data_IF_351069368710
#
_entry.id   IF_351069368710
#
_cell.length_a   1.000
_cell.length_b   1.000
_cell.length_c   1.000
_cell.angle_alpha   90.00
_cell.angle_beta   90.00
_cell.angle_gamma   90.00
#
_symmetry.space_group_name_H-M   'P 1'
#
loop_
_entity.id
_entity.type
_entity.pdbx_description
1 polymer ?
#
# COMPACT_ATOMS: atom_id res chain seq x y z
N UNK A 1 -30.07 -53.60 -6.66
CA UNK A 1 -30.44 -52.60 -7.32
C UNK A 1 -30.88 -51.45 -6.68
N UNK A 2 -29.76 -50.54 -6.31
CA UNK A 2 -30.29 -49.13 -5.27
C UNK A 2 -31.04 -48.21 -6.27
N UNK A 3 -31.95 -48.04 -6.22
CA UNK A 3 -32.75 -47.54 -7.32
C UNK A 3 -33.25 -45.97 -6.89
N UNK A 4 -32.25 -44.85 -7.79
CA UNK A 4 -32.26 -43.69 -7.61
C UNK A 4 -33.45 -43.08 -7.16
N UNK A 5 -33.40 -42.91 -5.26
CA UNK A 5 -34.88 -42.55 -4.78
C UNK A 5 -35.36 -41.29 -5.55
N UNK A 6 -36.06 -40.87 -6.56
CA UNK A 6 -36.50 -39.92 -6.99
C UNK A 6 -36.83 -38.90 -5.94
N UNK A 7 -36.82 -37.31 -5.26
CA UNK A 7 -37.56 -36.83 -4.29
C UNK A 7 -38.96 -36.34 -4.15
N UNK A 8 -39.35 -36.54 -3.90
CA UNK A 8 -40.97 -36.02 -4.06
C UNK A 8 -40.94 -34.45 -4.07
N UNK A 9 -41.28 -34.48 -5.26
CA UNK A 9 -41.71 -32.36 -5.29
C UNK A 9 -42.09 -31.31 -3.78
N UNK A 10 -42.59 -32.29 -2.95
CA UNK A 10 -43.11 -31.64 -1.76
C UNK A 10 -41.69 -31.45 -1.01
N UNK A 11 -41.40 -32.63 -1.01
CA UNK A 11 -39.82 -32.49 -0.21
C UNK A 11 -38.97 -31.75 -0.74
N UNK A 12 -38.67 -31.57 -2.05
CA UNK A 12 -37.71 -30.65 -2.93
C UNK A 12 -38.60 -28.83 -1.91
N UNK A 13 -39.51 -29.08 -1.97
CA UNK A 13 -39.83 -27.18 -2.48
C UNK A 13 -39.84 -27.08 -0.87
N UNK A 14 -39.89 -28.05 0.28
CA UNK A 14 -39.99 -27.96 1.90
C UNK A 14 -38.48 -27.50 2.05
N UNK A 15 -37.37 -28.38 1.03
CA UNK A 15 -35.89 -28.18 1.75
C UNK A 15 -35.42 -26.73 1.20
N UNK A 16 -36.41 -26.00 -0.04
CA UNK A 16 -35.63 -25.17 -0.82
C UNK A 16 -36.35 -24.41 -0.19
N UNK A 17 -37.66 -23.86 0.49
CA UNK A 17 -38.54 -23.10 1.02
C UNK A 17 -37.38 -22.49 2.76
N UNK A 18 -37.18 -23.90 2.98
CA UNK A 18 -36.57 -23.72 4.30
C UNK A 18 -34.61 -22.88 3.71
N UNK A 19 -34.37 -23.04 2.79
CA UNK A 19 -32.65 -23.10 2.95
C UNK A 19 -32.65 -21.55 2.16
N UNK A 20 -33.71 -21.17 1.35
CA UNK A 20 -33.46 -19.74 0.56
C UNK A 20 -34.50 -18.57 0.99
N UNK A 21 -35.63 -19.26 1.52
CA UNK A 21 -36.68 -18.58 1.73
C UNK A 21 -37.25 -17.50 0.94
N UNK A 22 -37.04 -16.75 0.92
CA UNK A 22 -37.49 -14.79 0.42
C UNK A 22 -36.49 -14.93 -1.38
N UNK A 23 -35.53 -15.82 -1.20
CA UNK A 23 -34.55 -15.91 -2.30
C UNK A 23 -34.57 -16.76 -3.45
N UNK A 24 -35.83 -17.32 -3.53
CA UNK A 24 -36.63 -17.97 -4.36
C UNK A 24 -37.73 -18.09 -4.42
N UNK A 25 -38.36 -18.16 -6.01
CA UNK A 25 -39.87 -17.74 -6.75
C UNK A 25 -40.14 -19.25 -7.03
N UNK A 26 -40.94 -20.06 -6.59
CA UNK A 26 -42.03 -20.80 -7.22
C UNK A 26 -43.19 -20.58 -8.03
N UNK A 27 -42.70 -21.49 -9.58
CA UNK A 27 -44.02 -21.14 -10.59
C UNK A 27 -44.57 -22.12 -10.38
N UNK A 28 -45.92 -22.24 -10.23
CA UNK A 28 -47.03 -23.21 -10.28
C UNK A 28 -46.96 -24.38 -11.53
N UNK A 29 -46.79 -24.93 -11.76
CA UNK A 29 -46.29 -25.65 -12.90
C UNK A 29 -46.30 -27.23 -12.72
N UNK A 30 -46.46 -28.14 -13.94
CA UNK A 30 -46.45 -29.71 -14.01
C UNK A 30 -45.32 -30.01 -14.86
N UNK A 31 -43.68 -29.97 -14.59
CA UNK A 31 -43.60 -29.63 -13.34
C UNK A 31 -42.82 -28.40 -12.51
N UNK A 32 -43.35 -28.11 -11.10
CA UNK A 32 -43.02 -26.40 -10.79
C UNK A 32 -41.42 -26.08 -10.86
N UNK A 33 -41.53 -24.97 -11.36
CA UNK A 33 -39.86 -24.16 -11.63
C UNK A 33 -39.59 -23.73 -10.49
N UNK A 34 -38.42 -23.82 -10.41
CA UNK A 34 -37.71 -22.96 -8.84
C UNK A 34 -36.30 -21.88 -9.79
N UNK A 35 -37.33 -20.35 -9.16
CA UNK A 35 -36.04 -19.58 -9.83
C UNK A 35 -35.49 -18.78 -8.60
N UNK A 36 -34.58 -18.61 -8.70
CA UNK A 36 -33.23 -17.56 -7.69
C UNK A 36 -33.67 -16.50 -7.75
N UNK A 37 -34.39 -15.67 -6.92
CA UNK A 37 -34.18 -14.30 -7.09
C UNK A 37 -32.94 -13.89 -6.33
N UNK A 38 -32.32 -12.91 -7.28
CA UNK A 38 -30.91 -11.76 -6.59
C UNK A 38 -29.69 -12.53 -5.82
N UNK A 39 -29.97 -14.41 -6.05
CA UNK A 39 -28.86 -15.11 -5.76
C UNK A 39 -27.46 -15.21 -6.93
N UNK A 40 -27.69 -15.10 -7.98
CA UNK A 40 -26.79 -14.88 -8.66
C UNK A 40 -26.11 -13.41 -8.90
N UNK A 41 -27.15 -12.42 -8.36
CA UNK A 41 -26.39 -10.82 -8.02
C UNK A 41 -25.60 -10.74 -7.16
N UNK A 42 -26.24 -11.42 -5.85
CA UNK A 42 -25.40 -11.85 -4.71
C UNK A 42 -23.74 -12.39 -4.89
N UNK A 43 -24.02 -13.45 -5.57
CA UNK A 43 -22.66 -14.18 -5.58
C UNK A 43 -21.60 -13.55 -6.16
N UNK A 44 -22.07 -12.75 -7.75
CA UNK A 44 -21.46 -11.70 -8.41
C UNK A 44 -20.70 -11.00 -7.27
N UNK A 45 -21.62 -10.18 -6.74
CA UNK A 45 -21.05 -8.80 -5.64
C UNK A 45 -20.43 -9.66 -4.73
N UNK A 46 -20.69 -10.81 -4.11
CA UNK A 46 -20.25 -11.27 -3.09
C UNK A 46 -18.44 -11.46 -3.63
N UNK A 47 -18.09 -12.08 -4.54
CA UNK A 47 -16.91 -12.72 -5.44
C UNK A 47 -16.37 -11.32 -5.80
N UNK A 48 -17.05 -10.00 -6.55
CA UNK A 48 -16.24 -9.28 -6.43
C UNK A 48 -15.76 -8.07 -5.62
N UNK A 49 -16.42 -8.27 -4.72
CA UNK A 49 -16.04 -7.50 -3.65
C UNK A 49 -15.24 -8.29 -2.21
N UNK A 50 -15.16 -9.30 -2.52
CA UNK A 50 -13.89 -10.48 -1.37
C UNK A 50 -12.94 -10.32 -2.38
N UNK A 51 -12.91 -10.69 -3.63
CA UNK A 51 -11.28 -10.67 -4.19
C UNK A 51 -10.65 -9.60 -4.33
N UNK A 52 -11.63 -9.04 -5.40
CA UNK A 52 -10.80 -7.58 -5.88
C UNK A 52 -10.79 -6.56 -4.46
N UNK A 53 -11.34 -6.55 -3.36
CA UNK A 53 -10.76 -5.74 -2.34
C UNK A 53 -9.23 -5.75 -2.29
N UNK A 54 -8.90 -6.95 -1.55
CA UNK A 54 -7.93 -7.27 -1.14
C UNK A 54 -6.54 -7.36 -2.34
N UNK A 55 -6.92 -7.69 -3.32
CA UNK A 55 -6.13 -7.37 -4.42
C UNK A 55 -5.59 -5.81 -4.94
N UNK A 56 -6.90 -5.09 -4.79
CA UNK A 56 -6.59 -3.88 -5.10
C UNK A 56 -5.84 -2.86 -3.93
N UNK A 57 -6.01 -3.32 -2.67
CA UNK A 57 -5.53 -2.56 -1.81
C UNK A 57 -3.84 -2.86 -1.93
N UNK A 58 -3.55 -3.98 -1.74
CA UNK A 58 -1.82 -3.68 -1.68
C UNK A 58 -1.15 -3.17 -3.28
N UNK A 59 -1.70 -4.07 -3.91
CA UNK A 59 -1.33 -3.74 -5.35
C UNK A 59 -1.54 -2.53 -5.80
N UNK A 60 -2.55 -1.29 -6.00
CA UNK A 60 -2.61 -0.06 -5.93
C UNK A 60 -1.57 0.56 -5.03
N UNK A 61 -1.59 0.34 -3.66
CA UNK A 61 -0.54 0.83 -2.90
C UNK A 61 0.57 0.65 -3.62
N UNK A 62 1.31 -0.51 -3.78
CA UNK A 62 2.46 -0.16 -4.88
C UNK A 62 2.60 0.36 -5.84
N UNK A 63 1.38 0.95 -6.68
CA UNK A 63 1.42 1.70 -7.53
C UNK A 63 1.54 3.04 -7.72
N UNK A 64 1.16 3.67 -6.57
CA UNK A 64 0.87 4.43 -5.89
C UNK A 64 2.41 5.01 -5.15
N UNK A 65 2.86 4.29 -4.74
CA UNK A 65 3.96 4.40 -4.00
C UNK A 65 5.30 4.12 -5.31
N UNK A 66 5.13 3.71 -6.07
CA UNK A 66 5.53 3.33 -7.82
C UNK A 66 5.78 4.72 -8.52
N UNK A 67 4.62 5.61 -8.79
CA UNK A 67 4.21 6.78 -9.05
C UNK A 67 5.23 7.99 -8.30
N UNK A 68 4.49 7.76 -7.39
CA UNK A 68 5.48 8.58 -6.32
C UNK A 68 7.09 8.46 -6.18
N UNK A 69 7.28 7.59 -6.15
CA UNK A 69 9.00 7.42 -6.39
C UNK A 69 9.62 8.06 -7.49
N UNK A 70 8.93 7.60 -8.81
CA UNK A 70 9.08 8.68 -10.24
C UNK A 70 9.37 9.83 -10.76
N UNK A 71 8.23 10.14 -9.77
CA UNK A 71 8.23 11.97 -9.11
C UNK A 71 9.25 12.22 -9.35
N UNK A 72 9.24 11.52 -7.79
CA UNK A 72 11.00 12.06 -6.98
C UNK A 72 12.16 12.26 -7.60
N UNK A 73 12.04 10.95 -8.48
CA UNK A 73 13.48 10.40 -9.39
C UNK A 73 13.68 11.57 -9.82
N UNK A 74 12.67 12.03 -11.10
CA UNK A 74 12.37 12.31 -12.02
C UNK A 74 12.94 14.62 -11.71
N UNK A 75 12.32 14.65 -10.77
CA UNK A 75 12.67 16.26 -9.92
C UNK A 75 14.37 15.65 -9.75
N UNK A 76 14.71 14.74 -8.91
CA UNK A 76 16.05 14.69 -8.71
C UNK A 76 17.33 15.13 -9.83
N UNK A 77 16.78 14.34 -10.88
CA UNK A 77 17.41 14.37 -12.16
C UNK A 77 17.26 15.43 -13.32
N UNK A 78 15.85 16.43 -12.87
CA UNK A 78 15.95 17.52 -13.32
C UNK A 78 16.42 18.63 -12.74
N UNK A 79 17.25 18.43 -12.12
CA UNK A 79 17.47 19.65 -11.63
C UNK A 79 19.08 19.78 -11.74
N UNK A 80 19.19 21.38 -12.27
CA UNK A 80 20.76 21.89 -12.39
C UNK A 80 21.57 22.26 -11.59
N UNK A 81 22.52 21.50 -11.07
CA UNK A 81 23.36 22.01 -9.98
C UNK A 81 24.50 22.75 -10.37
N UNK A 82 25.08 23.99 -9.71
CA UNK A 82 26.35 24.63 -10.14
C UNK A 82 27.32 23.26 -9.71
N UNK A 83 28.01 23.24 -11.20
CA UNK A 83 29.29 22.39 -10.62
C UNK A 83 30.33 23.49 -10.99
N UNK A 84 30.97 24.60 -11.10
CA UNK A 84 31.47 25.60 -11.81
C UNK A 84 32.45 25.98 -10.24
N UNK A 85 32.34 25.35 -8.91
CA UNK A 85 32.93 25.84 -7.88
C UNK A 85 32.34 24.82 -6.81
N UNK A 86 32.92 23.56 -6.36
CA UNK A 86 33.03 22.96 -5.19
C UNK A 86 33.53 23.78 -3.54
N UNK A 87 32.70 23.31 -2.87
CA UNK A 87 32.55 24.65 -1.83
C UNK A 87 33.56 23.66 -0.81
N UNK A 88 34.27 24.60 0.37
CA UNK A 88 35.21 24.04 1.06
C UNK A 88 34.62 23.27 2.25
N UNK A 89 34.89 22.03 2.59
CA UNK A 89 34.50 21.16 3.54
C UNK A 89 33.87 21.90 4.76
N UNK A 90 33.90 22.72 5.04
CA UNK A 90 33.24 23.58 6.48
C UNK A 90 31.87 24.64 5.99
N UNK A 91 31.76 24.62 4.10
CA UNK A 91 30.49 25.44 4.00
C UNK A 91 29.79 24.39 2.84
N UNK A 92 30.13 22.88 2.58
CA UNK A 92 29.72 21.94 1.87
C UNK A 92 28.17 21.93 2.44
N UNK A 93 27.80 22.27 3.69
CA UNK A 93 26.57 21.87 3.80
C UNK A 93 25.45 23.76 3.96
N UNK A 94 26.34 24.82 3.74
CA UNK A 94 25.58 26.07 3.45
C UNK A 94 24.93 26.26 2.29
N UNK A 95 23.46 26.28 3.02
CA UNK A 95 22.15 27.15 1.47
C UNK A 95 21.87 25.29 0.85
N UNK A 96 22.96 24.10 1.26
CA UNK A 96 21.63 23.08 0.56
C UNK A 96 19.96 22.80 0.82
N UNK A 97 19.50 23.08 1.78
CA UNK A 97 18.27 23.10 1.52
C UNK A 97 17.03 24.11 0.57
N UNK A 98 18.16 24.93 0.50
CA UNK A 98 17.58 25.06 -1.34
C UNK A 98 17.89 24.48 -2.54
N UNK A 99 18.96 23.59 -2.40
CA UNK A 99 19.44 22.06 -3.41
C UNK A 99 18.33 20.94 -3.44
N UNK A 100 18.03 20.79 -2.97
CA UNK A 100 17.15 19.74 -2.47
C UNK A 100 15.55 19.87 -2.74
N UNK A 101 15.58 18.97 -4.21
CA UNK A 101 14.35 19.24 -4.33
C UNK A 101 13.06 19.18 -3.24
N UNK A 102 11.85 19.62 -3.77
CA UNK A 102 10.66 20.16 -2.76
C UNK A 102 10.26 18.92 -2.60
N UNK A 103 9.96 17.66 -3.29
CA UNK A 103 9.06 16.49 -3.37
C UNK A 103 9.97 15.91 -2.22
N UNK A 104 10.99 15.55 -2.64
CA UNK A 104 12.29 14.89 -1.53
C UNK A 104 12.24 15.09 -0.31
N UNK A 105 11.87 16.70 -0.17
CA UNK A 105 11.92 16.92 1.42
C UNK A 105 10.42 16.90 1.85
N UNK A 106 9.59 16.76 1.73
CA UNK A 106 8.24 16.28 2.00
C UNK A 106 7.85 15.08 2.16
N UNK A 107 8.71 14.31 1.21
CA UNK A 107 9.13 12.67 1.58
C UNK A 107 9.53 12.81 2.91
N UNK A 108 10.93 12.86 2.83
CA UNK A 108 11.69 12.53 4.38
C UNK A 108 11.35 13.54 5.55
N UNK A 109 10.63 14.09 5.55
CA UNK A 109 10.04 15.22 6.48
C UNK A 109 8.46 14.53 7.23
N UNK A 110 7.76 13.81 6.08
CA UNK A 110 6.80 12.49 6.41
C UNK A 110 7.57 11.19 7.04
N UNK A 111 8.65 10.83 6.35
CA UNK A 111 9.53 9.30 7.50
C UNK A 111 9.71 9.78 8.64
N UNK A 112 10.43 10.92 8.74
CA UNK A 112 10.99 11.45 10.24
C UNK A 112 9.78 11.54 10.97
N UNK A 113 8.27 12.18 10.48
CA UNK A 113 7.16 12.86 11.83
C UNK A 113 6.55 11.01 11.80
N UNK A 114 6.45 10.08 11.08
CA UNK A 114 6.15 8.43 11.09
C UNK A 114 7.16 8.16 12.87
N UNK A 115 8.39 8.40 12.82
CA UNK A 115 9.49 8.09 13.22
C UNK A 115 9.35 8.28 14.60
N UNK A 116 9.05 9.45 14.78
CA UNK A 116 9.34 10.17 15.69
C UNK A 116 8.04 11.34 16.63
N UNK A 117 7.32 10.06 17.00
CA UNK A 117 5.47 10.64 17.79
C UNK A 117 5.57 12.36 17.83
N UNK A 118 5.54 12.63 17.31
CA UNK A 118 5.49 14.36 17.58
C UNK A 118 5.38 15.52 16.14
N UNK A 119 4.54 16.28 17.25
CA UNK A 119 3.89 17.23 16.86
C UNK A 119 4.66 18.09 15.75
N UNK A 120 4.14 18.73 14.23
CA UNK A 120 4.63 19.55 13.39
C UNK A 120 4.90 20.82 13.50
N UNK A 121 3.89 21.49 14.85
CA UNK A 121 3.94 22.86 15.07
C UNK A 121 5.06 23.43 16.19
N UNK A 122 5.87 22.30 15.97
CA UNK A 122 7.37 22.79 17.23
C UNK A 122 8.47 22.46 16.17
N UNK A 123 8.36 22.47 14.91
CA UNK A 123 9.49 22.44 13.75
C UNK A 123 9.55 23.79 12.78
N UNK A 124 8.93 24.43 13.26
CA UNK A 124 8.34 25.79 11.93
C UNK A 124 9.29 26.97 12.56
N UNK A 125 9.68 26.73 13.59
CA UNK A 125 10.37 28.00 14.57
C UNK A 125 11.97 27.68 14.55
N UNK A 126 12.74 26.80 13.84
CA UNK A 126 14.21 26.83 13.54
C UNK A 126 14.80 26.15 12.60
N UNK A 127 14.25 27.19 11.21
CA UNK A 127 14.86 27.63 9.88
C UNK A 127 16.50 26.53 10.22
N UNK A 128 16.31 25.08 9.57
CA UNK A 128 18.02 24.74 9.26
C UNK A 128 17.56 23.14 9.03
N UNK A 129 17.14 22.66 8.49
CA UNK A 129 16.62 21.31 8.54
C UNK A 129 18.32 19.98 8.56
N UNK A 130 18.66 21.11 7.49
CA UNK A 130 19.91 19.61 7.49
C UNK A 130 21.48 19.64 8.36
N UNK A 131 21.08 20.61 9.50
CA UNK A 131 21.94 20.69 10.90
C UNK A 131 21.68 20.26 11.36
N UNK A 132 20.47 19.93 11.92
CA UNK A 132 19.55 19.54 12.86
C UNK A 132 19.30 17.71 12.55
N UNK A 133 19.68 17.40 11.45
CA UNK A 133 19.77 15.98 11.31
C UNK A 133 21.68 15.04 11.55
N UNK A 134 22.54 16.40 11.48
CA UNK A 134 23.98 15.86 11.87
C UNK A 134 24.16 15.68 13.61
N UNK A 135 23.61 16.83 14.52
CA UNK A 135 23.29 17.21 15.84
C UNK A 135 22.72 15.92 16.22
N UNK A 136 21.23 15.43 15.76
CA UNK A 136 20.88 13.80 16.59
C UNK A 136 21.29 12.71 15.99
N UNK A 137 22.30 12.17 15.33
CA UNK A 137 23.03 11.34 15.53
C UNK A 137 23.85 10.86 17.10
N UNK A 138 22.87 9.89 17.60
CA UNK A 138 23.64 8.98 18.63
C UNK A 138 24.12 8.71 17.75
N UNK A 139 25.05 7.96 18.50
CA UNK A 139 26.20 7.24 17.79
C UNK A 139 25.90 5.68 17.30
N UNK A 140 25.36 5.54 16.42
CA UNK A 140 25.41 4.41 15.66
C UNK A 140 26.95 3.37 16.09
N UNK A 141 26.61 2.90 16.82
CA UNK A 141 27.23 1.92 17.42
C UNK A 141 27.64 0.99 16.11
N UNK A 142 28.54 1.05 15.72
CA UNK A 142 28.96 0.09 14.57
C UNK A 142 29.25 -1.35 15.15
N UNK A 143 28.47 -2.70 15.55
CA UNK A 143 28.62 -3.44 16.01
C UNK A 143 29.66 -4.36 14.75
N UNK A 144 31.07 -4.50 15.33
CA UNK A 144 32.40 -5.01 14.74
C UNK A 144 32.27 -6.34 13.77
N UNK A 145 30.57 -7.01 14.19
CA UNK A 145 30.47 -8.68 13.41
C UNK A 145 29.85 -9.43 12.29
N UNK A 146 29.60 -8.10 11.24
CA UNK A 146 29.88 -8.51 10.25
C UNK A 146 30.13 -7.43 9.02
N UNK A 147 31.58 -8.16 8.84
CA UNK A 147 32.44 -7.96 7.73
C UNK A 147 31.59 -8.47 6.87
N UNK A 148 31.39 -8.08 5.96
CA UNK A 148 30.94 -8.93 4.51
C UNK A 148 32.12 -9.46 3.63
N UNK A 149 32.48 -10.11 3.26
CA UNK A 149 33.67 -10.70 2.62
C UNK A 149 34.44 -9.55 1.31
N UNK A 150 33.18 -8.64 0.73
CA UNK A 150 33.12 -8.50 -0.67
C UNK A 150 33.95 -6.96 -0.28
N UNK A 151 34.19 -6.28 0.54
CA UNK A 151 35.63 -4.99 0.52
C UNK A 151 36.76 -5.00 0.36
N UNK A 152 37.44 -7.03 0.77
CA UNK A 152 39.00 -7.14 0.73
C UNK A 152 39.82 -7.53 -0.46
N UNK A 153 39.08 -7.46 -1.53
CA UNK A 153 39.54 -7.85 -2.97
C UNK A 153 39.71 -6.19 -3.97
N UNK A 154 40.21 -5.03 -3.40
CA UNK A 154 40.63 -4.43 -4.07
C UNK A 154 42.12 -3.58 -3.48
N UNK A 155 42.66 -4.33 -3.04
CA UNK A 155 44.53 -3.89 -2.79
C UNK A 155 45.18 -4.36 -3.41
#
# INVERSE_FOLDING_TARGET
MEGDDIPVWKTVKTHLIKRYGDDIVITPGRPPIFCFKNTGHKIITDAWYNENKKIYTEEERKRIVSTASAIIVGDIRSQVYNTSKYPPPFEFLEGADGEVPVTLRVCTEAMVLIKTRGNIDKWDRGGNFILKLHSAKKPFLVNERNKSPFFDKLR
#
